data_IF_093370064564
#
_entry.id   IF_093370064564
#
_cell.length_a   1.000
_cell.length_b   1.000
_cell.length_c   1.000
_cell.angle_alpha   90.00
_cell.angle_beta   90.00
_cell.angle_gamma   90.00
#
_symmetry.space_group_name_H-M   'P 1'
#
loop_
_entity.id
_entity.type
_entity.pdbx_description
1 polymer ?
#
# COMPACT_ATOMS: atom_id res chain seq x y z
N UNK A 1 -18.25 -7.38 -19.19
CA UNK A 1 -17.02 -6.79 -17.97
C UNK A 1 -15.67 -6.81 -18.25
N UNK A 2 -15.34 -5.61 -17.97
CA UNK A 2 -13.35 -5.61 -17.70
C UNK A 2 -12.97 -6.85 -17.36
N UNK A 3 -11.30 -7.57 -17.08
CA UNK A 3 -11.23 -8.33 -16.42
C UNK A 3 -10.64 -7.93 -14.94
N UNK A 4 -10.94 -8.37 -13.94
CA UNK A 4 -10.40 -7.27 -12.82
C UNK A 4 -9.26 -7.93 -12.85
N UNK A 5 -8.07 -6.80 -12.54
CA UNK A 5 -6.79 -6.75 -11.85
C UNK A 5 -6.51 -7.63 -10.83
N UNK A 6 -5.76 -8.80 -10.57
CA UNK A 6 -5.25 -9.53 -9.72
C UNK A 6 -4.37 -8.75 -8.61
N UNK A 7 -4.70 -9.22 -6.91
CA UNK A 7 -3.85 -7.92 -5.98
C UNK A 7 -2.97 -9.13 -5.86
N UNK A 8 -2.03 -8.78 -5.57
CA UNK A 8 -0.88 -9.37 -4.56
C UNK A 8 0.14 -8.56 -3.98
N UNK A 9 0.41 -8.86 -2.92
CA UNK A 9 1.57 -8.71 -2.02
C UNK A 9 2.53 -9.10 -1.59
N UNK A 10 3.33 -8.27 -1.78
CA UNK A 10 5.19 -8.17 -1.96
C UNK A 10 5.03 -9.29 0.40
N UNK A 11 6.07 -10.01 -0.08
CA UNK A 11 6.41 -10.32 1.47
C UNK A 11 6.48 -9.15 2.11
N UNK A 12 7.48 -8.28 2.09
CA UNK A 12 7.61 -6.61 2.79
C UNK A 12 6.37 -6.65 3.28
N UNK A 13 5.27 -6.29 2.37
CA UNK A 13 3.72 -6.02 2.31
C UNK A 13 3.16 -6.47 3.52
N UNK A 14 2.83 -7.51 3.07
CA UNK A 14 2.99 -8.95 4.12
C UNK A 14 3.07 -8.70 5.60
N UNK A 15 4.15 -8.75 5.73
CA UNK A 15 5.18 -8.02 6.83
C UNK A 15 4.70 -6.81 7.56
N UNK A 16 4.53 -6.11 6.92
CA UNK A 16 3.55 -4.25 6.86
C UNK A 16 2.27 -4.87 7.63
N UNK A 17 1.52 -5.48 6.73
CA UNK A 17 -0.15 -6.15 7.29
C UNK A 17 0.42 -6.69 9.10
N UNK A 18 1.08 -7.39 9.21
CA UNK A 18 0.99 -7.65 10.07
C UNK A 18 1.83 -7.16 11.40
N UNK A 19 2.81 -6.83 11.16
CA UNK A 19 3.04 -5.67 12.46
C UNK A 19 2.11 -4.22 12.56
N UNK A 20 1.10 -4.30 11.76
CA UNK A 20 0.33 -2.84 12.23
C UNK A 20 -0.53 -3.76 13.20
N UNK A 21 -1.27 -4.71 12.78
CA UNK A 21 -2.72 -5.22 13.67
C UNK A 21 -2.08 -6.20 14.46
N UNK A 22 -0.96 -6.05 15.15
CA UNK A 22 0.09 -6.81 15.88
C UNK A 22 0.13 -5.22 17.15
N UNK A 23 0.72 -4.33 16.66
CA UNK A 23 0.73 -3.45 17.29
C UNK A 23 -0.26 -2.50 17.82
N UNK A 24 -1.49 -2.57 17.09
CA UNK A 24 -2.67 -1.36 17.33
C UNK A 24 -3.23 -2.54 18.33
N UNK A 25 -3.60 -3.91 18.22
CA UNK A 25 -4.05 -4.69 18.40
C UNK A 25 -4.07 -5.17 20.39
N UNK A 26 -2.57 -4.92 20.58
CA UNK A 26 -2.12 -4.61 22.06
C UNK A 26 -2.47 -3.59 22.79
N UNK A 27 -3.17 -2.73 22.20
CA UNK A 27 -4.68 -1.64 22.59
C UNK A 27 -5.79 -1.74 22.57
N UNK A 28 -5.81 -1.66 21.58
CA UNK A 28 -7.96 -2.19 21.34
C UNK A 28 -7.66 -3.19 20.34
N UNK A 29 -8.01 -4.15 19.90
CA UNK A 29 -8.44 -5.31 19.31
C UNK A 29 -9.50 -4.85 17.92
N UNK A 30 -10.16 -4.18 18.66
CA UNK A 30 -11.49 -3.76 17.65
C UNK A 30 -11.03 -2.54 16.84
N UNK A 31 -10.04 -1.76 17.38
CA UNK A 31 -9.33 -0.59 16.14
C UNK A 31 -8.25 -1.47 15.11
N UNK A 32 -8.23 -2.46 15.53
CA UNK A 32 -7.20 -3.19 14.69
C UNK A 32 -7.93 -4.19 13.43
N UNK A 33 -8.92 -4.74 13.72
CA UNK A 33 -9.95 -5.79 13.03
C UNK A 33 -10.86 -4.28 12.08
N UNK A 34 -10.60 -3.10 12.91
CA UNK A 34 -11.48 -1.68 12.07
C UNK A 34 -10.28 -1.40 10.85
N UNK A 35 -9.06 -1.32 11.38
CA UNK A 35 -8.11 -0.70 10.17
C UNK A 35 -7.91 -1.78 9.33
N UNK A 36 -7.85 -2.80 9.53
CA UNK A 36 -7.51 -3.89 8.79
C UNK A 36 -8.81 -4.27 7.56
N UNK A 37 -9.76 -3.75 8.35
CA UNK A 37 -10.85 -3.91 7.03
C UNK A 37 -10.88 -2.73 6.08
N UNK A 38 -10.47 -1.98 6.68
CA UNK A 38 -10.44 -0.90 5.89
C UNK A 38 -9.96 -0.46 4.74
N UNK A 39 -7.99 -1.14 5.56
CA UNK A 39 -6.98 -1.21 4.39
C UNK A 39 -7.57 -2.08 3.18
N UNK A 40 -8.01 -3.50 3.31
CA UNK A 40 -8.47 -4.89 2.77
C UNK A 40 -9.69 -3.83 1.72
N UNK A 41 -10.50 -3.72 1.88
CA UNK A 41 -11.29 -2.83 1.63
C UNK A 41 -10.80 -1.78 0.15
N UNK A 42 -10.34 -0.30 0.65
CA UNK A 42 -9.37 0.06 0.23
C UNK A 42 -8.49 -0.49 -1.11
N UNK A 43 -7.76 -1.40 -0.82
CA UNK A 43 -6.82 -2.24 -1.76
C UNK A 43 -7.81 -3.03 -3.28
N UNK A 44 -9.03 -3.57 -2.41
CA UNK A 44 -9.46 -4.16 -3.00
C UNK A 44 -10.26 -3.64 -4.14
N UNK A 45 -10.48 -2.04 -4.26
CA UNK A 45 -10.75 -1.10 -4.98
C UNK A 45 -9.88 -0.81 -6.34
N UNK A 46 -8.57 -1.34 -6.24
CA UNK A 46 -7.77 -1.39 -7.06
C UNK A 46 -7.55 -2.20 -7.84
N UNK A 47 -8.22 -3.52 -7.60
CA UNK A 47 -8.66 -4.54 -8.43
C UNK A 47 -9.30 -4.55 -9.88
N UNK A 48 -10.30 -2.81 -9.50
CA UNK A 48 -11.43 -2.86 -10.59
C UNK A 48 -10.50 -1.05 -10.99
N UNK A 49 -9.75 -0.66 -10.44
CA UNK A 49 -9.30 0.38 -10.58
C UNK A 49 -8.00 0.80 -10.20
N UNK A 50 -7.20 0.56 -10.58
CA UNK A 50 -5.74 0.17 -10.47
C UNK A 50 -4.94 1.86 -10.35
N UNK A 51 -5.74 2.83 -11.00
CA UNK A 51 -4.87 3.87 -11.45
C UNK A 51 -5.73 4.82 -10.96
N UNK A 52 -6.27 5.06 -9.67
CA UNK A 52 -6.90 5.91 -9.07
C UNK A 52 -6.01 6.67 -7.39
N UNK A 53 -4.86 5.28 -7.29
CA UNK A 53 -4.35 6.23 -6.84
C UNK A 53 -3.13 7.52 -7.65
N UNK A 54 -2.27 8.27 -6.23
CA UNK A 54 -1.72 9.37 -6.63
C UNK A 54 -0.13 8.67 -7.16
N UNK A 55 0.73 8.98 -8.29
CA UNK A 55 1.76 8.82 -8.51
C UNK A 55 2.67 9.49 -7.67
N UNK A 56 3.72 8.63 -7.35
CA UNK A 56 5.64 9.14 -7.01
C UNK A 56 5.63 10.35 -7.97
N UNK A 57 5.77 11.28 -7.59
CA UNK A 57 6.80 12.26 -8.28
C UNK A 57 8.07 12.45 -8.76
N UNK A 58 8.15 12.08 -10.16
CA UNK A 58 9.79 11.57 -11.08
C UNK A 58 10.54 12.70 -10.29
N UNK A 59 10.22 14.03 -10.72
CA UNK A 59 10.60 15.22 -10.61
C UNK A 59 11.27 15.73 -9.65
N UNK A 60 10.66 14.95 -8.27
CA UNK A 60 11.06 15.24 -6.67
C UNK A 60 12.58 14.15 -6.72
N UNK A 61 12.12 12.89 -7.53
CA UNK A 61 12.83 12.27 -6.83
C UNK A 61 13.68 11.06 -8.23
N UNK A 62 14.12 11.75 -8.89
CA UNK A 62 14.98 11.24 -10.37
C UNK A 62 14.99 9.76 -10.47
N UNK A 63 15.89 9.15 -9.22
CA UNK A 63 16.36 8.00 -9.22
C UNK A 63 15.07 7.01 -9.18
N UNK A 64 13.62 7.10 -9.07
CA UNK A 64 12.76 6.48 -8.26
C UNK A 64 12.31 5.91 -9.72
N UNK A 65 11.83 4.33 -9.54
CA UNK A 65 11.37 3.54 -10.44
C UNK A 65 9.70 3.84 -10.90
N UNK A 66 9.90 4.07 -12.36
CA UNK A 66 8.52 4.40 -12.51
C UNK A 66 7.26 3.58 -12.22
N UNK A 67 6.21 4.51 -12.27
CA UNK A 67 4.85 3.24 -11.85
C UNK A 67 4.47 3.26 -10.51
N UNK A 68 5.01 3.66 -9.66
CA UNK A 68 4.56 3.68 -8.39
C UNK A 68 3.84 4.69 -7.65
N UNK A 69 2.67 4.19 -7.42
CA UNK A 69 1.63 4.92 -7.12
C UNK A 69 1.28 4.79 -5.51
N UNK A 70 0.47 5.65 -5.08
CA UNK A 70 0.17 5.26 -3.42
C UNK A 70 -1.80 5.65 -3.57
N UNK A 71 -1.84 4.78 -2.69
CA UNK A 71 -3.85 5.62 -1.91
C UNK A 71 -3.11 5.86 -0.55
N UNK A 72 -4.22 6.45 0.53
CA UNK A 72 -4.35 7.24 1.25
C UNK A 72 -5.36 6.82 2.31
N UNK A 73 -4.99 5.77 3.09
CA UNK A 73 -6.04 4.76 4.39
C UNK A 73 -5.13 5.57 5.85
N UNK A 74 -5.48 6.38 6.01
CA UNK A 74 -5.15 7.08 7.81
C UNK A 74 -4.91 6.22 8.37
N UNK A 75 -3.62 6.18 9.18
CA UNK A 75 -2.80 7.37 8.69
C UNK A 75 -1.42 6.63 8.15
N UNK A 76 -2.09 5.41 7.36
CA UNK A 76 -1.06 4.59 6.38
C UNK A 76 -0.54 4.84 5.10
N UNK A 77 -0.04 4.98 4.47
CA UNK A 77 0.21 5.02 2.75
C UNK A 77 -0.09 3.80 2.36
N UNK A 78 -0.21 3.04 1.61
CA UNK A 78 -0.07 2.04 0.63
C UNK A 78 0.47 2.44 -0.56
N UNK A 79 1.95 1.79 -1.07
CA UNK A 79 2.62 2.15 -2.41
C UNK A 79 2.26 0.70 -3.02
N UNK A 80 2.36 0.86 -4.30
CA UNK A 80 1.61 -0.36 -4.86
C UNK A 80 2.19 0.09 -6.46
N UNK A 81 2.29 -0.90 -7.43
CA UNK A 81 2.31 -0.69 -8.65
C UNK A 81 1.25 -1.42 -9.79
N UNK A 82 1.13 -1.15 -11.03
CA UNK A 82 0.40 -1.50 -11.70
C UNK A 82 1.28 -2.43 -12.73
N UNK A 83 1.37 -3.63 -12.96
CA UNK A 83 2.20 -4.44 -13.71
C UNK A 83 1.45 -5.54 -14.83
N UNK A 84 1.10 -5.43 -15.73
CA UNK A 84 0.24 -6.03 -16.64
C UNK A 84 -1.29 -6.04 -15.99
N UNK A 85 -1.94 -7.14 -15.78
CA UNK A 85 -3.19 -7.19 -15.42
C UNK A 85 -3.17 -7.21 -13.90
N UNK A 86 -2.01 -7.16 -13.10
CA UNK A 86 -1.50 -7.37 -11.71
C UNK A 86 -1.42 -6.30 -10.87
N UNK A 87 -2.18 -5.70 -9.32
CA UNK A 87 -1.78 -4.76 -8.80
C UNK A 87 -0.94 -5.13 -7.66
N UNK A 88 0.33 -4.68 -7.46
CA UNK A 88 1.16 -6.12 -6.77
C UNK A 88 1.47 -4.39 -5.56
N UNK A 89 1.08 -4.61 -4.24
CA UNK A 89 1.27 -4.26 -2.92
C UNK A 89 2.83 -4.22 -2.42
N UNK A 90 3.41 -2.84 -2.46
CA UNK A 90 5.22 -3.34 -2.13
C UNK A 90 5.11 -2.69 -0.73
N UNK A 91 4.58 -1.81 -0.29
CA UNK A 91 4.36 -1.65 1.21
C UNK A 91 3.59 -0.96 1.70
N UNK A 92 3.11 -0.97 3.10
CA UNK A 92 2.06 -0.09 3.73
C UNK A 92 2.95 0.40 5.19
N UNK A 93 3.13 1.73 4.91
CA UNK A 93 3.79 2.30 5.78
C UNK A 93 3.01 3.85 6.28
N UNK A 94 3.46 4.01 7.59
CA UNK A 94 2.64 4.85 8.41
C UNK A 94 3.38 6.60 7.67
N UNK A 95 2.38 7.34 7.62
CA UNK A 95 2.89 8.61 6.89
C UNK A 95 3.64 9.74 7.62
N UNK A 96 4.46 8.87 8.73
CA UNK A 96 5.20 9.73 9.55
C UNK A 96 6.94 9.21 9.28
N UNK A 97 6.50 8.21 8.65
CA UNK A 97 7.98 7.61 7.75
C UNK A 97 8.97 8.06 6.82
N UNK A 98 9.80 7.78 6.98
CA UNK A 98 10.89 8.10 6.11
C UNK A 98 10.55 6.96 4.63
N UNK A 99 9.14 7.28 4.04
CA UNK A 99 9.27 5.95 3.13
C UNK A 99 10.28 6.19 1.84
N UNK A 100 10.29 6.80 1.77
CA UNK A 100 11.87 6.91 0.37
C UNK A 100 12.82 5.94 0.89
N UNK A 101 13.03 6.20 1.98
CA UNK A 101 14.28 4.98 2.05
C UNK A 101 13.57 3.76 2.66
N UNK A 102 12.21 3.41 3.09
CA UNK A 102 11.63 1.95 3.30
C UNK A 102 11.54 1.57 2.11
N UNK A 103 11.65 1.99 0.91
CA UNK A 103 10.77 1.39 -0.06
C UNK A 103 11.79 1.65 -0.97
N UNK A 104 12.89 2.30 -1.11
CA UNK A 104 14.14 2.18 -2.05
C UNK A 104 15.46 1.79 -1.77
N UNK A 105 15.49 1.53 0.27
CA UNK A 105 16.75 1.67 0.35
C UNK A 105 17.27 2.82 1.06
N UNK A 106 19.08 2.86 1.98
CA UNK A 106 19.62 3.89 2.11
C UNK A 106 20.28 4.38 1.15
#
# INVERSE_FOLDING_TARGET
MPPRNKIQYTPAAGDDMEEIFSFISQENASAAEDLLQKLDDQISNLAEFPYMGSVLSEDEFPLLKRGYRFIVVQPYLVFYRVIENRVIIHRILHGRRDYLRELFGP
#
